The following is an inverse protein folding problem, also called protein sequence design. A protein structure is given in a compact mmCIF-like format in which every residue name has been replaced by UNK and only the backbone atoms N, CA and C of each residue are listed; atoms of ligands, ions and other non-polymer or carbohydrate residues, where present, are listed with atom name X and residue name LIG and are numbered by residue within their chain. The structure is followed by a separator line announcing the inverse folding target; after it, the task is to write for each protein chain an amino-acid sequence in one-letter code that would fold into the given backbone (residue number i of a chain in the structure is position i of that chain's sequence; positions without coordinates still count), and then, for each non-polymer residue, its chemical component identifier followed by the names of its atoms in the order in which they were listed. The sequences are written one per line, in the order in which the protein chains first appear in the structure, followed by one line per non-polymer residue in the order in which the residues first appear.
data_IF_480212578442
#
_entry.id   IF_480212578442
#
_cell.length_a   1.000
_cell.length_b   1.000
_cell.length_c   1.000
_cell.angle_alpha   90.00
_cell.angle_beta   90.00
_cell.angle_gamma   90.00
#
_symmetry.space_group_name_H-M   'P 1'
#
loop_
_entity.id
_entity.type
_entity.pdbx_description
1 polymer ?
#
# COMPACT_ATOMS: atom_id res chain seq x y z
N UNK A 1 -6.43 14.34 25.91
CA UNK A 1 -5.50 13.12 25.37
C UNK A 1 -5.12 13.86 24.08
N UNK A 2 -3.93 14.05 23.95
CA UNK A 2 -3.84 14.86 21.93
C UNK A 2 -2.38 14.60 21.34
N UNK A 3 -1.85 13.73 21.99
CA UNK A 3 -0.53 13.65 21.63
C UNK A 3 0.79 11.89 21.63
N UNK A 4 -0.12 11.17 21.06
CA UNK A 4 0.26 9.98 20.33
C UNK A 4 0.58 10.47 18.46
N UNK A 5 1.37 11.66 18.39
CA UNK A 5 1.87 12.01 17.06
C UNK A 5 2.03 11.19 16.26
N UNK A 6 1.59 11.26 14.91
CA UNK A 6 1.55 10.80 13.81
C UNK A 6 3.19 10.70 13.42
N UNK A 7 3.79 9.73 14.01
CA UNK A 7 5.28 9.10 13.68
C UNK A 7 5.75 9.10 12.09
N UNK A 8 4.72 9.07 11.43
CA UNK A 8 4.97 8.70 9.94
C UNK A 8 5.51 9.71 9.21
N UNK A 9 4.83 10.98 9.98
CA UNK A 9 5.25 12.71 9.23
C UNK A 9 6.69 12.71 9.54
N UNK A 10 7.14 13.33 8.50
CA UNK A 10 9.09 13.35 9.15
C UNK A 10 9.50 14.90 8.77
N UNK A 11 8.47 15.73 8.00
CA UNK A 11 8.73 16.97 7.80
C UNK A 11 7.46 17.41 6.39
N UNK A 12 7.78 19.07 6.52
CA UNK A 12 6.96 19.33 5.31
C UNK A 12 7.87 20.67 5.13
N UNK A 13 7.97 21.43 3.57
CA UNK A 13 7.96 22.63 3.14
C UNK A 13 7.28 23.07 2.26
N UNK A 14 7.09 24.35 1.80
CA UNK A 14 6.40 25.05 0.66
C UNK A 14 7.72 25.70 0.16
N UNK A 15 7.83 25.40 -1.43
CA UNK A 15 8.45 26.24 -2.47
C UNK A 15 7.60 27.29 -2.64
N UNK A 16 8.56 28.03 -4.01
CA UNK A 16 7.71 29.22 -4.47
C UNK A 16 8.27 28.88 -5.87
N UNK A 17 7.28 28.41 -6.68
CA UNK A 17 8.11 28.50 -8.60
C UNK A 17 8.70 29.86 -8.65
N UNK A 18 9.92 30.28 -10.22
CA UNK A 18 9.97 31.31 -10.88
C UNK A 18 8.83 31.79 -11.01
N UNK A 19 7.23 31.49 -11.14
CA UNK A 19 6.48 31.97 -11.56
C UNK A 19 5.54 32.12 -10.75
N UNK A 20 5.93 32.35 -9.69
CA UNK A 20 5.22 32.55 -7.97
C UNK A 20 4.38 31.76 -7.62
N UNK A 21 4.15 30.42 -8.50
CA UNK A 21 3.23 29.25 -7.82
C UNK A 21 3.75 28.47 -5.96
N UNK A 22 2.95 28.77 -5.41
CA UNK A 22 3.28 28.09 -4.41
C UNK A 22 2.92 26.40 -4.12
N UNK A 23 3.50 25.19 -3.95
CA UNK A 23 3.80 24.17 -3.49
C UNK A 23 4.19 24.36 -2.53
N UNK A 24 3.61 22.94 -1.75
CA UNK A 24 3.25 22.56 -0.61
C UNK A 24 4.23 20.86 -0.44
N UNK A 25 5.39 20.58 0.38
CA UNK A 25 5.48 19.10 0.10
C UNK A 25 5.37 18.49 1.61
N UNK A 26 5.05 17.20 2.29
CA UNK A 26 5.11 16.91 3.25
C UNK A 26 5.76 15.30 2.84
N UNK A 27 6.76 15.15 3.95
CA UNK A 27 7.29 13.88 4.07
C UNK A 27 7.20 13.15 4.95
N UNK A 28 6.86 11.91 4.59
CA UNK A 28 6.63 10.66 5.98
C UNK A 28 7.39 9.32 5.41
N UNK A 29 7.63 8.46 6.66
CA UNK A 29 7.72 7.32 6.63
C UNK A 29 6.51 6.26 6.16
N UNK A 30 6.40 5.43 5.27
CA UNK A 30 5.34 4.26 5.23
C UNK A 30 5.44 3.29 5.90
N UNK A 31 4.82 3.09 7.40
CA UNK A 31 4.67 2.39 7.86
C UNK A 31 5.00 0.87 7.71
N UNK A 32 4.63 0.47 6.88
CA UNK A 32 4.32 -0.64 6.08
C UNK A 32 5.53 -1.18 5.11
N UNK A 33 6.20 -0.15 4.78
CA UNK A 33 7.38 -0.39 3.55
C UNK A 33 8.51 0.06 4.38
N UNK A 34 8.22 0.73 5.11
CA UNK A 34 9.55 1.62 5.78
C UNK A 34 10.24 2.43 4.56
N UNK A 35 9.61 2.60 3.80
CA UNK A 35 10.20 3.66 2.48
C UNK A 35 10.07 5.16 2.49
N UNK A 36 10.88 5.69 2.61
CA UNK A 36 10.68 7.41 2.56
C UNK A 36 10.07 7.54 1.42
N UNK A 37 8.73 8.34 1.72
CA UNK A 37 7.87 9.06 0.48
C UNK A 37 7.86 10.48 0.75
N UNK A 38 7.60 10.94 -0.74
CA UNK A 38 6.40 12.49 -0.27
C UNK A 38 6.37 12.72 -1.40
N UNK A 39 4.61 13.71 -0.84
CA UNK A 39 3.40 13.91 -1.47
C UNK A 39 3.37 16.02 -1.67
N UNK A 40 3.50 16.03 -2.85
CA UNK A 40 2.92 17.52 -2.97
C UNK A 40 1.85 18.20 -3.62
N UNK A 41 1.33 19.40 -3.33
CA UNK A 41 0.33 19.96 -3.99
C UNK A 41 0.58 21.47 -4.24
N UNK A 42 0.61 21.51 -5.77
CA UNK A 42 0.02 23.08 -6.12
C UNK A 42 -0.80 23.81 -5.26
N UNK A 43 -0.81 24.97 -4.77
CA UNK A 43 -2.05 25.55 -3.80
C UNK A 43 -3.00 26.08 -5.13
N UNK A 44 -2.43 26.41 -6.43
CA UNK A 44 -3.50 27.06 -7.33
C UNK A 44 -4.24 26.29 -7.70
N UNK A 45 -3.69 24.99 -8.06
CA UNK A 45 -4.57 23.56 -8.92
C UNK A 45 -5.64 23.16 -7.30
N UNK A 46 -5.21 23.04 -6.04
CA UNK A 46 -6.11 22.73 -5.31
C UNK A 46 -7.03 24.05 -4.69
N UNK A 47 -6.92 25.26 -5.21
CA UNK A 47 -7.64 26.75 -4.41
C UNK A 47 -7.21 26.78 -3.01
N UNK A 48 -6.07 26.43 -2.56
CA UNK A 48 -5.35 26.35 -1.51
C UNK A 48 -4.88 28.12 -1.23
N UNK A 49 -5.99 28.64 0.17
CA UNK A 49 -4.96 29.56 0.60
C UNK A 49 -3.94 29.88 1.49
N UNK A 50 -3.39 28.52 2.09
CA UNK A 50 -2.41 29.04 3.41
C UNK A 50 -1.52 27.33 3.43
N UNK A 51 -0.33 27.44 4.08
CA UNK A 51 0.20 26.18 3.88
C UNK A 51 -0.32 25.61 4.99
N UNK A 52 -0.94 26.30 5.85
CA UNK A 52 -2.04 25.00 7.04
C UNK A 52 -2.89 24.45 6.48
N UNK A 53 -3.36 25.11 5.27
CA UNK A 53 -4.20 24.05 4.37
C UNK A 53 -3.78 22.99 3.13
N UNK A 54 -2.91 23.44 2.72
CA UNK A 54 -2.10 22.49 2.18
C UNK A 54 -1.46 21.20 2.23
N UNK A 55 -1.01 21.69 3.99
CA UNK A 55 -0.34 20.52 4.82
C UNK A 55 -1.64 19.98 4.63
N UNK A 56 -2.84 20.30 5.69
CA UNK A 56 -3.65 19.85 5.94
C UNK A 56 -4.35 18.51 4.88
N UNK A 57 -4.82 19.42 4.29
CA UNK A 57 -4.97 18.58 2.36
C UNK A 57 -3.94 17.21 2.20
N UNK A 58 -2.51 17.68 1.75
CA UNK A 58 -1.96 16.51 1.89
C UNK A 58 -1.92 15.25 3.34
N UNK A 59 -1.76 15.61 4.03
CA UNK A 59 -1.88 15.25 5.53
C UNK A 59 -3.25 14.10 5.16
N UNK A 60 -4.17 14.32 4.82
CA UNK A 60 -5.54 13.70 4.73
C UNK A 60 -5.64 12.85 3.25
N UNK A 61 -4.79 13.26 2.10
CA UNK A 61 -3.87 12.45 1.29
C UNK A 61 -3.51 11.00 1.59
N UNK A 62 -2.47 11.19 2.49
CA UNK A 62 -1.44 10.65 2.99
C UNK A 62 -2.50 9.78 3.91
N UNK A 63 -3.07 10.03 4.52
CA UNK A 63 -4.00 8.67 5.35
C UNK A 63 -4.80 8.02 4.66
N UNK A 64 -5.48 8.46 3.57
CA UNK A 64 -6.24 7.90 2.74
C UNK A 64 -5.40 6.61 2.12
N UNK A 65 -4.12 7.41 1.89
CA UNK A 65 -2.98 6.24 0.92
C UNK A 65 -3.04 5.29 1.90
N UNK A 66 -2.30 5.37 3.20
CA UNK A 66 -2.25 4.53 4.29
C UNK A 66 -2.87 3.74 5.04
N UNK A 67 -3.93 3.97 5.11
CA UNK A 67 -5.34 3.77 6.44
C UNK A 67 -6.60 2.90 5.80
N UNK A 68 -6.96 3.99 4.53
CA UNK A 68 -8.54 3.77 4.19
C UNK A 68 -7.72 2.67 2.66
N UNK A 69 -6.98 2.60 1.95
CA UNK A 69 -6.09 1.98 1.03
C UNK A 69 -6.21 0.62 1.31
N UNK A 70 -5.19 0.32 2.43
CA UNK A 70 -5.04 -1.11 3.39
C UNK A 70 -5.74 -1.43 4.02
N UNK A 71 -7.06 -0.88 4.16
CA UNK A 71 -8.07 -1.77 5.24
C UNK A 71 -8.43 -2.88 4.28
N UNK A 72 -8.70 -2.67 3.13
CA UNK A 72 -8.54 -4.04 2.41
C UNK A 72 -7.72 -5.13 2.66
N UNK A 73 -6.87 -4.94 3.28
CA UNK A 73 -6.09 -6.10 3.71
C UNK A 73 -6.31 -6.90 4.85
N UNK A 74 -7.23 -5.93 6.22
CA UNK A 74 -7.44 -6.95 7.16
C UNK A 74 -8.61 -7.91 7.23
N UNK A 75 -8.52 -8.88 5.88
CA UNK A 75 -9.19 -9.77 6.22
C UNK A 75 -8.22 -10.62 6.82
N UNK A 76 -9.13 -11.31 7.72
CA UNK A 76 -8.22 -12.50 8.44
C UNK A 76 -8.15 -13.67 7.54
N UNK A 77 -6.84 -13.99 7.33
CA UNK A 77 -6.13 -14.90 6.47
C UNK A 77 -6.05 -16.11 7.16
N UNK A 78 -7.01 -17.30 7.11
CA UNK A 78 -6.77 -18.61 7.89
C UNK A 78 -6.35 -19.65 7.14
N UNK A 79 -6.79 -19.49 5.81
CA UNK A 79 -7.00 -20.75 4.91
C UNK A 79 -5.58 -20.30 3.78
N UNK A 80 -5.12 -20.93 2.91
CA UNK A 80 -3.97 -21.22 1.50
C UNK A 80 -4.91 -20.17 0.78
N UNK A 81 -6.33 -20.69 0.67
CA UNK A 81 -7.27 -20.31 -0.38
C UNK A 81 -7.40 -18.64 0.11
N UNK A 82 -7.41 -17.81 1.17
CA UNK A 82 -7.68 -16.46 1.59
C UNK A 82 -6.47 -15.80 1.19
N UNK A 83 -4.63 -16.39 1.59
CA UNK A 83 -3.84 -16.32 0.79
C UNK A 83 -3.70 -15.67 -0.40
N UNK A 84 -4.03 -16.97 -1.36
CA UNK A 84 -3.90 -16.69 -2.37
C UNK A 84 -4.83 -15.46 -3.07
N UNK A 85 -6.50 -15.64 -2.67
CA UNK A 85 -7.43 -14.10 -2.51
C UNK A 85 -6.67 -13.31 -2.72
N UNK A 86 -6.18 -12.82 -1.13
CA UNK A 86 -5.56 -11.92 -0.97
C UNK A 86 -4.37 -11.01 -2.04
N UNK A 87 -3.41 -12.35 -2.47
CA UNK A 87 -2.47 -11.83 -3.25
C UNK A 87 -2.70 -11.69 -4.92
N UNK A 88 -4.23 -12.60 -5.17
CA UNK A 88 -4.34 -12.55 -6.85
C UNK A 88 -5.10 -10.90 -6.82
N UNK A 89 -5.72 -10.32 -5.75
CA UNK A 89 -6.30 -9.06 -5.71
C UNK A 89 -5.49 -7.71 -5.82
N UNK A 90 -4.58 -8.11 -5.04
CA UNK A 90 -3.29 -6.95 -4.91
C UNK A 90 -2.54 -7.09 -6.35
N UNK A 91 -2.15 -8.18 -6.94
CA UNK A 91 -1.24 -8.15 -7.96
C UNK A 91 -2.31 -8.44 -9.05
N UNK A 92 -2.79 -8.85 -9.41
CA UNK A 92 -3.83 -8.67 -10.84
C UNK A 92 -3.95 -7.08 -11.53
N UNK A 93 -3.74 -6.50 -10.65
CA UNK A 93 -4.35 -5.13 -11.63
C UNK A 93 -2.71 -4.23 -12.20
N UNK A 94 -1.86 -5.39 -12.04
CA UNK A 94 -0.52 -4.52 -12.00
C UNK A 94 -0.05 -5.27 -13.72
N UNK A 95 -0.30 -6.60 -13.55
CA UNK A 95 -0.42 -6.90 -14.90
C UNK A 95 -1.18 -7.15 -16.14
N UNK A 96 -1.28 -7.97 -17.07
CA UNK A 96 -2.25 -8.23 -18.02
C UNK A 96 -2.76 -9.12 -17.64
N UNK A 97 -4.33 -9.50 -17.89
CA UNK A 97 -5.09 -10.46 -17.61
C UNK A 97 -4.22 -12.13 -18.19
N UNK A 98 -3.97 -12.20 -19.60
CA UNK A 98 -3.25 -13.27 -20.26
C UNK A 98 -2.24 -14.10 -18.79
N UNK A 99 -1.80 -12.94 -18.33
CA UNK A 99 -0.74 -13.49 -17.42
C UNK A 99 -1.51 -13.90 -16.33
N UNK A 100 -2.02 -12.99 -15.55
CA UNK A 100 -3.26 -13.93 -14.30
C UNK A 100 -4.10 -14.85 -14.60
N UNK A 101 -4.55 -15.42 -16.13
CA UNK A 101 -4.79 -16.59 -16.75
C UNK A 101 -4.00 -17.62 -16.56
N UNK A 102 -2.91 -17.12 -16.82
CA UNK A 102 -1.50 -18.27 -16.89
C UNK A 102 -1.22 -18.69 -15.58
N UNK A 103 -0.98 -17.93 -14.61
CA UNK A 103 -0.95 -17.66 -12.99
C UNK A 103 -1.76 -18.91 -12.48
N UNK A 104 -2.98 -18.36 -12.48
CA UNK A 104 -4.19 -18.97 -11.87
C UNK A 104 -4.23 -20.62 -12.82
N UNK A 105 -4.01 -21.14 -13.61
CA UNK A 105 -3.22 -22.15 -14.02
C UNK A 105 -2.15 -23.03 -13.91
N UNK A 106 -1.40 -22.01 -13.36
CA UNK A 106 -0.18 -22.93 -12.66
C UNK A 106 -0.59 -23.58 -11.14
N UNK A 107 -0.82 -22.47 -10.50
CA UNK A 107 -1.49 -22.54 -9.28
C UNK A 107 -2.73 -24.03 -8.89
N UNK A 108 -3.75 -24.06 -10.37
CA UNK A 108 -4.39 -25.20 -10.10
C UNK A 108 -3.74 -26.62 -10.31
N UNK A 109 -2.72 -26.25 -11.30
CA UNK A 109 -1.92 -27.64 -11.56
C UNK A 109 -0.92 -28.25 -10.85
N UNK A 110 -0.24 -27.05 -10.37
CA UNK A 110 1.21 -27.55 -9.41
C UNK A 110 0.90 -26.90 -7.70
N UNK A 111 0.00 -25.96 -7.50
CA UNK A 111 0.39 -25.56 -5.87
C UNK A 111 -0.93 -26.22 -5.39
N UNK A 112 -2.39 -26.08 -5.59
CA UNK A 112 -3.63 -26.63 -4.92
C UNK A 112 -3.14 -28.33 -4.92
N UNK A 113 -2.73 -29.04 -5.54
CA UNK A 113 -2.35 -30.68 -5.18
C UNK A 113 -1.82 -30.65 -4.30
N UNK A 114 -0.66 -29.42 -3.61
CA UNK A 114 -0.05 -29.66 -2.52
C UNK A 114 -0.30 -28.80 -1.16
N UNK A 115 -0.91 -28.12 -1.52
CA UNK A 115 -1.20 -26.79 -0.63
C UNK A 115 -2.95 -26.71 -1.10
N UNK A 116 -3.60 -27.25 -0.60
CA UNK A 116 -4.76 -27.66 -0.80
C UNK A 116 -5.84 -26.04 -0.04
N UNK A 117 -6.92 -26.11 -0.66
CA UNK A 117 -7.49 -24.12 -0.70
C UNK A 117 -7.83 -24.34 0.43
N UNK A 118 -8.15 -25.16 1.52
CA UNK A 118 -8.42 -25.11 3.04
C UNK A 118 -7.68 -25.39 3.91
N UNK A 119 -6.29 -25.30 3.64
CA UNK A 119 -4.98 -25.91 4.45
C UNK A 119 -5.11 -24.67 5.33
N UNK A 120 -5.01 -24.58 6.34
CA UNK A 120 -4.84 -23.67 7.47
C UNK A 120 -3.35 -23.41 7.48
N UNK A 121 -3.37 -21.94 7.49
CA UNK A 121 -1.62 -21.52 7.66
C UNK A 121 -0.91 -21.39 8.62
N UNK A 122 -1.32 -21.97 9.83
CA UNK A 122 -1.42 -22.29 11.19
C UNK A 122 -0.32 -23.50 10.91
N UNK A 123 -0.85 -24.19 10.04
CA UNK A 123 0.05 -26.02 9.65
C UNK A 123 0.90 -25.92 9.31
N UNK A 124 1.46 -25.10 8.06
CA UNK A 124 2.10 -24.27 7.36
C UNK A 124 3.40 -24.15 7.84
N UNK A 125 4.35 -25.06 8.61
CA UNK A 125 5.80 -24.85 8.84
C UNK A 125 7.02 -24.54 7.71
N UNK A 126 7.98 -23.90 7.78
CA UNK A 126 8.85 -23.79 6.86
C UNK A 126 9.42 -25.05 6.58
N UNK A 127 9.05 -25.60 5.51
CA UNK A 127 9.73 -26.63 4.69
C UNK A 127 11.25 -25.99 3.86
N UNK A 128 12.32 -26.62 4.52
CA UNK A 128 13.49 -26.53 3.20
C UNK A 128 12.99 -27.15 2.00
N UNK A 129 13.05 -26.16 1.37
CA UNK A 129 13.56 -26.65 -0.34
C UNK A 129 15.03 -26.90 -1.08
N UNK A 130 15.27 -28.52 -0.52
CA UNK A 130 16.51 -28.93 -1.49
C UNK A 130 16.18 -28.85 -2.78
N UNK A 131 17.61 -27.61 -3.31
CA UNK A 131 17.47 -27.51 -4.89
C UNK A 131 17.60 -28.80 -5.64
N UNK A 132 16.81 -29.28 -6.87
CA UNK A 132 16.64 -30.47 -7.25
C UNK A 132 18.19 -29.67 -8.51
#
# INVERSE_FOLDING_TARGET
MMEKQKEYLKGYFTTVDSDGYKRTCQRYKDPVTEKFKRKTVGWKKKGLKSERQALRYLRDEIEKELFEKPLVIMKVVETFKDLVDVWIKIWAPTVRETTVNSQSNLLEKYIYPFFPRDLSLKVLKPMLVEEI
#
